data_IF_075877928790
#
_entry.id   IF_075877928790
#
_cell.length_a   1.000
_cell.length_b   1.000
_cell.length_c   1.000
_cell.angle_alpha   90.00
_cell.angle_beta   90.00
_cell.angle_gamma   90.00
#
_symmetry.space_group_name_H-M   'P 1'
#
loop_
_entity.id
_entity.type
_entity.pdbx_description
1 polymer ?
#
# COMPACT_ATOMS: atom_id res chain seq x y z
N UNK A 1 -22.85 -24.63 3.00
CA UNK A 1 -21.96 -24.03 1.63
C UNK A 1 -22.14 -22.81 1.64
N UNK A 2 -21.01 -22.13 2.16
CA UNK A 2 -20.61 -20.38 1.98
C UNK A 2 -20.99 -20.29 0.89
N UNK A 3 -21.32 -19.19 -0.01
CA UNK A 3 -21.54 -18.38 -1.08
C UNK A 3 -20.42 -17.85 -1.52
N UNK A 4 -20.02 -18.63 -2.43
CA UNK A 4 -18.32 -17.93 -3.40
C UNK A 4 -18.77 -16.39 -3.80
N UNK A 5 -18.65 -15.55 -3.70
CA UNK A 5 -18.44 -13.81 -4.71
C UNK A 5 -18.10 -14.33 -6.23
N UNK A 6 -19.32 -13.93 -6.35
CA UNK A 6 -19.40 -13.93 -8.18
C UNK A 6 -19.89 -12.30 -8.78
N UNK A 7 -18.84 -11.85 -9.28
CA UNK A 7 -17.96 -12.28 -10.09
C UNK A 7 -16.63 -13.05 -9.18
N UNK A 8 -15.90 -14.02 -9.35
CA UNK A 8 -14.47 -13.93 -8.55
C UNK A 8 -13.49 -12.86 -8.24
N UNK A 9 -13.21 -12.44 -7.39
CA UNK A 9 -12.61 -11.37 -7.14
C UNK A 9 -10.84 -11.38 -8.33
N UNK A 10 -10.32 -12.81 -7.99
CA UNK A 10 -9.03 -12.82 -8.70
C UNK A 10 -9.10 -12.69 -10.12
N UNK A 11 -10.08 -13.60 -10.73
CA UNK A 11 -10.44 -13.26 -12.36
C UNK A 11 -10.87 -12.30 -12.70
N UNK A 12 -11.18 -11.11 -11.71
CA UNK A 12 -11.55 -9.65 -11.64
C UNK A 12 -10.07 -8.92 -11.67
N UNK A 13 -9.23 -9.40 -10.85
CA UNK A 13 -7.91 -8.61 -10.87
C UNK A 13 -6.77 -9.14 -11.77
N UNK A 14 -7.20 -10.30 -12.05
CA UNK A 14 -6.12 -10.30 -13.30
C UNK A 14 -6.95 -10.02 -14.36
N UNK A 15 -8.20 -9.85 -15.03
CA UNK A 15 -8.33 -8.70 -16.67
C UNK A 15 -8.09 -7.46 -15.93
N UNK A 16 -8.15 -6.86 -14.95
CA UNK A 16 -7.48 -5.68 -14.70
C UNK A 16 -5.97 -5.29 -14.69
N UNK A 17 -5.16 -6.61 -14.50
CA UNK A 17 -3.75 -6.18 -14.68
C UNK A 17 -3.25 -6.67 -16.24
N UNK A 18 -4.07 -7.44 -17.32
CA UNK A 18 -3.75 -7.64 -18.48
C UNK A 18 -4.21 -6.23 -19.09
N UNK A 19 -5.46 -5.46 -19.02
CA UNK A 19 -5.65 -4.16 -19.56
C UNK A 19 -4.81 -3.60 -19.01
N UNK A 20 -4.33 -3.52 -17.89
CA UNK A 20 -3.49 -2.16 -17.68
C UNK A 20 -1.57 -2.69 -18.43
N UNK A 21 -1.62 -3.62 -18.53
CA UNK A 21 -0.22 -4.20 -19.26
C UNK A 21 -0.26 -3.82 -21.08
N UNK A 22 -1.83 -4.42 -21.32
CA UNK A 22 -2.09 -3.67 -22.90
C UNK A 22 -2.10 -2.47 -22.94
N UNK A 23 -1.89 -1.35 -22.21
CA UNK A 23 -2.14 -0.18 -22.44
C UNK A 23 -0.90 0.79 -22.33
N UNK A 24 0.58 -0.44 -21.46
CA UNK A 24 1.68 -0.09 -21.93
C UNK A 24 2.30 0.20 -20.29
N UNK A 25 1.41 0.12 -19.19
CA UNK A 25 1.78 0.29 -17.94
C UNK A 25 2.43 -1.03 -17.54
N UNK A 26 4.01 -0.53 -17.17
CA UNK A 26 4.80 -2.20 -16.23
C UNK A 26 4.38 -2.46 -14.71
N UNK A 27 4.52 -3.67 -15.06
CA UNK A 27 4.04 -4.14 -13.35
C UNK A 27 5.83 -3.77 -12.17
N UNK A 28 4.88 -3.18 -10.89
CA UNK A 28 6.09 -3.23 -10.13
C UNK A 28 5.76 -3.52 -8.68
N UNK A 29 6.75 -4.61 -8.16
CA UNK A 29 6.38 -5.33 -7.15
C UNK A 29 7.16 -4.38 -6.10
N UNK A 30 6.63 -3.96 -4.97
CA UNK A 30 7.59 -3.61 -3.92
C UNK A 30 7.53 -4.50 -2.88
N UNK A 31 8.43 -3.96 -1.45
CA UNK A 31 8.19 -4.33 -0.65
C UNK A 31 7.07 -4.00 0.45
N UNK A 32 6.02 -4.86 0.80
CA UNK A 32 5.34 -4.77 2.35
C UNK A 32 5.52 -3.53 2.99
N UNK A 33 7.11 -4.11 3.93
CA UNK A 33 7.46 -3.26 4.30
C UNK A 33 8.39 -1.44 3.69
N UNK A 34 8.25 -0.90 5.00
CA UNK A 34 9.24 0.66 4.36
C UNK A 34 9.56 1.41 5.68
N UNK A 35 9.41 2.58 5.25
CA UNK A 35 10.63 3.26 6.66
C UNK A 35 9.55 4.39 7.03
N UNK A 36 9.30 4.09 8.23
CA UNK A 36 8.43 4.84 9.46
C UNK A 36 8.27 6.47 9.24
N UNK A 37 10.08 7.19 8.88
CA UNK A 37 9.84 8.94 8.78
C UNK A 37 9.33 9.28 7.53
N UNK A 38 8.58 8.52 6.40
CA UNK A 38 7.58 8.54 5.12
C UNK A 38 6.20 9.34 5.83
N UNK A 39 5.73 8.78 7.64
CA UNK A 39 4.70 8.95 7.90
C UNK A 39 4.61 9.54 9.31
N UNK A 40 5.58 9.62 9.88
CA UNK A 40 5.98 10.37 11.66
C UNK A 40 6.35 11.81 11.16
N UNK A 41 6.74 12.52 10.41
CA UNK A 41 6.53 13.67 10.33
C UNK A 41 5.87 15.10 9.76
N UNK A 42 5.45 16.10 10.68
CA UNK A 42 5.16 17.12 10.23
C UNK A 42 3.64 17.30 10.17
N UNK A 43 2.79 18.28 9.54
CA UNK A 43 1.56 18.48 9.13
C UNK A 43 1.29 18.02 7.99
N UNK A 44 1.82 17.98 7.18
CA UNK A 44 1.75 17.23 6.24
C UNK A 44 2.25 15.56 6.53
N UNK A 45 1.98 14.55 7.44
CA UNK A 45 2.25 13.48 7.58
C UNK A 45 0.73 13.17 7.32
N UNK A 46 0.50 13.08 5.62
CA UNK A 46 -0.32 12.45 4.96
C UNK A 46 -1.78 12.02 5.61
N UNK A 47 -2.35 13.09 6.34
CA UNK A 47 -3.82 13.23 6.48
C UNK A 47 -4.81 12.60 5.62
N UNK A 48 -4.27 12.86 4.29
CA UNK A 48 -4.82 12.20 3.45
C UNK A 48 -4.43 10.58 2.82
N UNK A 49 -3.51 9.66 3.42
CA UNK A 49 -3.13 8.84 2.70
C UNK A 49 -3.15 7.71 3.82
N UNK A 50 -3.68 8.12 4.86
CA UNK A 50 -4.01 7.03 5.95
C UNK A 50 -5.78 7.24 6.14
N UNK A 51 -5.99 8.03 5.26
CA UNK A 51 -7.62 8.20 5.42
C UNK A 51 -8.12 7.54 3.90
N UNK A 52 -8.25 6.13 3.30
CA UNK A 52 -8.89 6.11 2.67
C UNK A 52 -9.17 4.30 2.64
N UNK A 53 -9.79 3.64 3.24
CA UNK A 53 -11.04 2.80 2.74
C UNK A 53 -12.09 2.42 3.83
N UNK A 54 -12.22 2.88 4.91
CA UNK A 54 -12.96 2.59 6.15
C UNK A 54 -13.93 3.84 6.56
N UNK A 55 -14.86 4.20 6.35
CA UNK A 55 -16.27 5.18 6.87
C UNK A 55 -15.44 5.21 8.52
N UNK A 56 -14.33 5.24 9.13
CA UNK A 56 -14.35 5.63 10.40
C UNK A 56 -13.28 6.95 10.54
N UNK A 57 -13.29 7.57 11.63
CA UNK A 57 -13.06 8.47 11.88
C UNK A 57 -11.41 8.54 12.17
N UNK A 58 -10.65 9.53 11.37
CA UNK A 58 -9.45 9.93 11.63
C UNK A 58 -8.42 9.62 12.32
N UNK A 59 -8.84 9.26 14.01
CA UNK A 59 -8.26 9.22 14.88
C UNK A 59 -7.18 7.71 15.00
N UNK A 60 -7.63 6.64 14.43
CA UNK A 60 -7.13 5.13 14.85
C UNK A 60 -6.26 4.67 13.50
N UNK A 61 -5.58 5.44 12.76
CA UNK A 61 -4.45 4.87 11.79
C UNK A 61 -3.11 4.69 12.17
N UNK A 62 -3.24 3.65 13.50
CA UNK A 62 -1.60 3.83 14.00
C UNK A 62 -1.02 3.02 13.03
N UNK A 63 0.31 3.34 12.67
CA UNK A 63 1.62 2.37 12.11
C UNK A 63 1.61 1.74 12.59
N UNK A 64 1.41 0.14 11.96
CA UNK A 64 1.81 -1.02 12.69
C UNK A 64 3.32 -0.85 12.66
N UNK A 65 4.05 -1.10 13.38
CA UNK A 65 5.58 -1.21 13.46
C UNK A 65 5.94 -2.71 13.76
N UNK A 66 7.33 -2.69 12.82
CA UNK A 66 7.70 -4.10 13.06
C UNK A 66 8.96 -3.89 14.34
N UNK A 67 8.46 -4.91 15.42
CA UNK A 67 9.63 -4.58 16.47
C UNK A 67 11.05 -5.37 16.18
N UNK A 68 11.36 -6.73 15.33
CA UNK A 68 12.45 -7.21 15.06
C UNK A 68 12.85 -6.62 13.77
N UNK A 69 12.87 -5.70 13.59
CA UNK A 69 13.46 -5.73 11.81
C UNK A 69 14.98 -5.66 11.62
N UNK A 70 15.48 -6.37 10.55
CA UNK A 70 16.70 -6.16 10.26
C UNK A 70 17.59 -5.18 9.30
N UNK A 71 16.57 -4.16 9.21
CA UNK A 71 16.66 -3.05 8.32
C UNK A 71 15.87 -1.46 8.65
N UNK A 72 16.96 -0.49 9.46
CA UNK A 72 16.17 0.92 10.05
C UNK A 72 15.17 1.18 8.55
N UNK A 73 15.05 0.89 7.45
CA UNK A 73 14.30 1.40 6.54
C UNK A 73 13.00 0.50 5.97
N UNK A 74 13.04 -0.39 6.86
CA UNK A 74 11.79 -1.79 6.72
C UNK A 74 11.39 -1.53 8.52
N UNK A 75 10.92 -0.42 8.98
CA UNK A 75 10.69 -1.07 10.12
C UNK A 75 9.32 -0.59 10.55
N UNK A 76 8.20 -0.32 9.29
CA UNK A 76 6.92 -0.48 9.39
C UNK A 76 5.91 -1.10 8.44
N UNK A 77 4.89 -1.57 8.06
CA UNK A 77 4.11 -2.25 7.29
C UNK A 77 3.74 -1.42 7.02
N UNK A 78 3.82 -0.68 5.56
CA UNK A 78 3.57 0.29 4.63
C UNK A 78 1.63 0.72 4.62
N UNK A 79 1.07 1.76 4.79
CA UNK A 79 0.03 1.98 4.42
C UNK A 79 -0.45 2.17 3.42
N UNK A 80 0.18 2.87 2.43
CA UNK A 80 0.12 3.08 1.04
C UNK A 80 1.37 2.54 -0.10
N UNK A 81 0.67 2.40 -1.10
CA UNK A 81 1.99 1.95 -2.37
C UNK A 81 3.00 3.23 -2.50
N UNK A 82 2.28 4.44 -2.75
CA UNK A 82 2.64 5.91 -3.08
C UNK A 82 4.32 6.08 -3.16
N UNK A 83 4.85 5.99 -1.65
CA UNK A 83 6.06 6.08 -1.30
C UNK A 83 7.15 5.30 -2.08
N UNK A 84 6.53 3.70 -1.94
CA UNK A 84 7.52 2.65 -2.29
C UNK A 84 7.49 2.46 -4.18
N UNK A 85 6.42 3.28 -4.34
CA UNK A 85 6.89 3.12 -6.07
C UNK A 85 6.94 4.47 -6.45
N UNK A 86 7.43 5.57 -6.03
CA UNK A 86 7.77 6.65 -6.09
C UNK A 86 9.32 6.25 -6.06
N UNK A 87 9.81 5.38 -4.82
CA UNK A 87 11.51 4.97 -4.77
C UNK A 87 11.87 4.48 -6.34
N UNK A 88 10.47 3.27 -6.48
CA UNK A 88 11.49 2.96 -7.74
C UNK A 88 11.67 3.76 -9.22
N UNK A 89 10.84 4.66 -8.80
CA UNK A 89 11.19 5.57 -10.39
C UNK A 89 12.21 5.99 -10.14
N UNK A 90 12.46 6.79 -8.75
CA UNK A 90 13.60 7.51 -8.43
C UNK A 90 15.15 6.74 -8.62
N UNK A 91 15.10 4.99 -9.24
CA UNK A 91 16.49 4.90 -8.77
C UNK A 91 16.36 4.00 -10.64
#
# INVERSE_FOLDING_TARGET
LSGFPNPDPEVVRQKVADLLSGQGFSEILTNSLTNSRYFEAGEEAVAGVTAHRTGLPAQDASLVRILNYNSQDLNIMRPTLLTSGLEVVRH
#
